data_IF_358747959775
#
_entry.id   IF_358747959775
#
_cell.length_a   1.000
_cell.length_b   1.000
_cell.length_c   1.000
_cell.angle_alpha   90.00
_cell.angle_beta   90.00
_cell.angle_gamma   90.00
#
_symmetry.space_group_name_H-M   'P 1'
#
loop_
_entity.id
_entity.type
_entity.pdbx_description
1 polymer ?
#
# COMPACT_ATOMS: atom_id res chain seq x y z
N UNK A 1 -40.10 -53.55 19.37
CA UNK A 1 -38.98 -53.50 19.31
C UNK A 1 -38.73 -52.23 18.58
N UNK A 2 -38.20 -51.43 18.95
CA UNK A 2 -37.82 -49.88 19.20
C UNK A 2 -36.82 -49.93 17.77
N UNK A 3 -36.80 -49.27 16.48
CA UNK A 3 -35.66 -49.15 15.99
C UNK A 3 -35.72 -47.23 16.09
N UNK A 4 -34.54 -47.29 16.77
CA UNK A 4 -33.94 -45.79 17.48
C UNK A 4 -33.45 -45.21 15.98
N UNK A 5 -33.80 -44.61 14.80
CA UNK A 5 -33.11 -43.71 13.88
C UNK A 5 -32.26 -43.24 14.12
N UNK A 6 -31.55 -43.07 14.07
CA UNK A 6 -30.06 -41.83 14.75
C UNK A 6 -29.59 -40.97 13.16
N UNK A 7 -30.02 -39.62 13.49
CA UNK A 7 -30.41 -38.81 12.59
C UNK A 7 -28.49 -38.14 12.97
N UNK A 8 -27.37 -38.33 11.79
CA UNK A 8 -26.51 -37.72 12.39
C UNK A 8 -26.49 -36.72 11.05
N UNK A 9 -26.70 -35.18 12.23
CA UNK A 9 -26.71 -34.39 11.62
C UNK A 9 -25.02 -33.69 11.61
N UNK A 10 -24.50 -33.73 9.83
CA UNK A 10 -23.31 -33.61 9.58
C UNK A 10 -23.36 -32.08 9.61
N UNK A 11 -23.30 -30.88 10.15
CA UNK A 11 -22.85 -29.99 10.44
C UNK A 11 -21.69 -29.52 9.88
N UNK A 12 -21.68 -29.58 8.59
CA UNK A 12 -20.96 -28.69 7.29
C UNK A 12 -20.52 -27.72 7.54
N UNK A 13 -19.74 -26.90 8.82
CA UNK A 13 -19.09 -25.79 8.80
C UNK A 13 -18.10 -25.12 7.23
N UNK A 14 -18.91 -24.31 6.80
CA UNK A 14 -18.57 -23.65 5.65
C UNK A 14 -17.43 -22.70 6.54
N UNK A 15 -15.93 -23.34 6.55
CA UNK A 15 -14.88 -22.02 7.08
C UNK A 15 -14.69 -21.09 6.05
N UNK A 16 -15.34 -20.23 5.69
CA UNK A 16 -14.89 -19.28 4.83
C UNK A 16 -13.95 -18.67 5.42
N UNK A 17 -12.51 -19.16 4.72
CA UNK A 17 -11.54 -18.15 4.88
C UNK A 17 -11.46 -16.95 4.48
N UNK A 18 -11.59 -16.24 5.03
CA UNK A 18 -11.24 -14.54 4.41
C UNK A 18 -9.66 -15.13 4.49
N UNK A 19 -9.71 -14.98 2.78
CA UNK A 19 -7.91 -14.52 2.14
C UNK A 19 -7.86 -13.12 2.72
N UNK A 20 -7.23 -13.27 3.78
CA UNK A 20 -6.45 -11.90 4.05
C UNK A 20 -5.54 -11.24 3.37
N UNK A 21 -5.96 -10.55 2.38
CA UNK A 21 -4.45 -10.36 1.10
C UNK A 21 -3.83 -9.29 1.90
N UNK A 22 -2.19 -9.77 2.26
CA UNK A 22 -1.62 -9.15 2.95
C UNK A 22 -0.53 -8.77 1.38
N UNK A 23 -0.23 -7.61 1.65
CA UNK A 23 1.13 -7.11 0.69
C UNK A 23 2.11 -7.89 1.09
N UNK A 24 3.06 -7.63 0.09
CA UNK A 24 4.17 -8.52 0.10
C UNK A 24 5.26 -7.44 -0.13
N UNK A 25 6.67 -7.70 0.59
CA UNK A 25 7.59 -7.58 0.23
C UNK A 25 8.14 -7.62 -1.16
N UNK A 26 8.67 -6.14 -1.72
CA UNK A 26 9.10 -5.97 -3.06
C UNK A 26 7.92 -6.79 -4.63
N UNK A 27 6.65 -6.67 -4.21
CA UNK A 27 5.59 -7.40 -4.83
C UNK A 27 5.47 -6.26 -5.07
N UNK A 28 4.24 -5.90 -5.88
CA UNK A 28 3.08 -5.42 -6.87
C UNK A 28 1.79 -6.45 -6.41
N UNK A 29 1.06 -6.01 -5.38
CA UNK A 29 -0.18 -6.89 -5.63
C UNK A 29 -1.66 -6.37 -5.82
N UNK A 30 -2.54 -6.59 -6.72
CA UNK A 30 -3.53 -6.12 -6.92
C UNK A 30 -5.11 -6.66 -5.99
N UNK A 31 -5.57 -5.78 -5.54
CA UNK A 31 -6.52 -6.34 -5.10
C UNK A 31 -7.82 -6.07 -5.46
N UNK A 32 -9.11 -6.13 -5.13
CA UNK A 32 -10.53 -5.74 -5.45
C UNK A 32 -10.97 -5.74 -3.92
N UNK A 33 -11.72 -4.59 -3.99
CA UNK A 33 -12.85 -4.20 -2.79
C UNK A 33 -14.38 -4.29 -3.37
N UNK A 34 -15.07 -3.64 -2.33
CA UNK A 34 -16.62 -3.35 -2.81
C UNK A 34 -16.61 -2.39 -4.09
N UNK A 35 -16.18 -1.29 -2.99
CA UNK A 35 -15.82 0.16 -3.64
C UNK A 35 -14.94 0.86 -4.40
N UNK A 36 -13.78 0.18 -4.02
CA UNK A 36 -12.36 -0.13 -4.94
C UNK A 36 -11.25 -0.45 -4.64
N UNK A 37 -10.51 -0.82 -5.85
CA UNK A 37 -9.59 -1.26 -5.86
C UNK A 37 -7.93 -0.91 -5.79
N UNK A 38 -7.04 -1.62 -5.47
CA UNK A 38 -5.92 -1.02 -5.13
C UNK A 38 -4.78 -2.19 -5.79
N UNK A 39 -3.70 -1.48 -5.63
CA UNK A 39 -2.69 -2.28 -5.68
C UNK A 39 -1.17 -1.71 -4.99
N UNK A 40 -0.74 -3.08 -4.39
CA UNK A 40 0.07 -1.97 -3.24
C UNK A 40 1.53 -2.69 -3.08
N UNK A 41 2.39 -2.71 -2.46
CA UNK A 41 4.01 -3.03 -1.79
C UNK A 41 4.52 -2.56 -0.64
N UNK A 42 5.38 -3.89 -0.21
CA UNK A 42 6.12 -3.35 1.31
C UNK A 42 7.28 -2.94 0.59
N UNK A 43 8.26 -2.13 1.55
CA UNK A 43 9.45 -1.46 1.35
C UNK A 43 10.71 -2.54 0.96
N UNK A 44 11.53 -2.74 0.43
CA UNK A 44 12.76 -3.64 0.08
C UNK A 44 13.62 -3.63 1.15
N UNK A 45 13.46 -2.44 1.76
CA UNK A 45 14.89 -1.70 2.54
C UNK A 45 14.33 -0.60 2.94
N UNK A 46 14.44 -0.32 4.50
CA UNK A 46 14.17 0.73 5.32
C UNK A 46 15.53 1.21 6.55
N UNK A 47 16.17 2.69 6.19
CA UNK A 47 17.04 2.69 7.16
C UNK A 47 16.51 2.99 8.26
N UNK A 48 15.56 2.49 8.91
CA UNK A 48 14.87 2.58 10.41
C UNK A 48 15.56 1.96 11.23
N UNK A 49 16.64 2.53 12.17
CA UNK A 49 17.17 2.00 13.20
C UNK A 49 16.72 0.80 13.86
N UNK A 50 17.07 -0.52 13.70
CA UNK A 50 16.69 -2.20 14.60
C UNK A 50 15.80 -1.74 15.76
N UNK A 51 16.65 -0.84 16.26
CA UNK A 51 16.30 -0.50 17.81
C UNK A 51 14.68 0.25 18.05
N UNK A 52 14.54 0.71 16.66
CA UNK A 52 12.89 1.50 17.00
C UNK A 52 11.93 0.48 16.26
N UNK A 53 10.80 0.88 16.34
CA UNK A 53 9.61 0.04 15.86
C UNK A 53 8.53 1.07 15.04
N UNK A 54 8.20 1.02 14.32
CA UNK A 54 6.76 1.77 14.06
C UNK A 54 5.58 0.98 13.60
N UNK A 55 4.46 1.37 12.90
CA UNK A 55 3.61 0.50 12.62
C UNK A 55 3.74 0.07 11.31
N UNK A 56 2.75 -0.13 10.46
CA UNK A 56 2.50 -0.78 9.07
C UNK A 56 3.54 0.36 8.07
N UNK A 57 3.90 0.10 7.45
CA UNK A 57 4.52 0.95 5.96
C UNK A 57 4.51 -0.07 4.74
N UNK A 58 3.59 0.78 4.08
CA UNK A 58 3.39 0.72 1.96
C UNK A 58 2.82 1.66 1.42
N UNK A 59 3.21 1.37 0.40
CA UNK A 59 2.99 2.23 -0.95
C UNK A 59 1.67 1.51 -1.53
N UNK A 60 0.71 2.27 -2.21
CA UNK A 60 -0.81 1.56 -2.84
C UNK A 60 -0.95 3.09 -3.97
N UNK A 61 -1.07 2.37 -4.86
CA UNK A 61 -2.07 3.42 -5.96
C UNK A 61 -3.30 2.56 -5.61
N UNK A 62 -4.21 3.32 -6.20
CA UNK A 62 -5.89 3.08 -5.61
C UNK A 62 -6.59 4.17 -6.80
N UNK A 63 -7.83 3.19 -6.98
CA UNK A 63 -8.76 3.93 -8.23
C UNK A 63 -10.23 3.72 -7.26
N UNK A 64 -11.39 4.21 -6.95
CA UNK A 64 -12.72 4.02 -6.94
C UNK A 64 -13.39 3.62 -7.65
N UNK A 65 -14.18 2.47 -8.02
CA UNK A 65 -15.09 1.66 -8.81
C UNK A 65 -15.91 2.93 -9.45
N UNK A 66 -15.74 2.58 -10.42
CA UNK A 66 -16.47 4.00 -11.90
C UNK A 66 -15.64 5.20 -11.97
N UNK A 67 -14.48 5.30 -10.84
CA UNK A 67 -13.70 6.52 -11.32
C UNK A 67 -12.57 6.13 -12.71
N UNK A 68 -11.84 7.65 -12.82
CA UNK A 68 -10.98 6.92 -14.02
C UNK A 68 -9.65 7.59 -13.09
N UNK A 69 -9.56 7.89 -12.20
CA UNK A 69 -8.83 8.67 -11.42
C UNK A 69 -7.57 7.72 -10.49
N UNK A 70 -6.47 7.39 -10.52
CA UNK A 70 -5.67 6.80 -9.89
C UNK A 70 -4.72 7.56 -8.85
N UNK A 71 -4.90 6.92 -7.56
CA UNK A 71 -4.32 8.10 -6.30
C UNK A 71 -3.13 7.46 -5.83
N UNK A 72 -2.17 7.97 -5.75
CA UNK A 72 -0.65 7.39 -5.42
C UNK A 72 -0.93 7.56 -3.65
N UNK A 73 -1.04 6.70 -2.76
CA UNK A 73 -0.91 6.72 -1.24
C UNK A 73 0.60 6.08 -0.68
N UNK A 74 0.90 6.81 0.47
CA UNK A 74 2.13 6.00 1.22
C UNK A 74 2.06 6.17 2.58
N UNK A 75 1.85 5.06 3.14
CA UNK A 75 1.56 5.11 4.67
C UNK A 75 3.24 4.55 5.22
N UNK A 76 3.78 5.50 6.24
CA UNK A 76 5.10 5.59 6.90
C UNK A 76 4.81 4.73 7.83
N UNK A 77 3.78 4.45 8.58
CA UNK A 77 3.86 3.90 9.94
C UNK A 77 4.21 5.01 11.08
N UNK A 78 4.16 6.19 11.07
CA UNK A 78 4.85 6.81 12.57
C UNK A 78 4.03 7.87 11.61
N UNK A 79 3.90 8.86 12.92
CA UNK A 79 3.44 10.49 12.27
C UNK A 79 5.04 11.42 11.52
N UNK A 80 4.40 12.04 10.29
CA UNK A 80 5.35 13.10 10.17
C UNK A 80 5.04 13.94 10.47
N UNK A 81 6.45 14.67 10.65
CA UNK A 81 6.59 16.06 11.04
C UNK A 81 6.01 16.90 9.69
N UNK A 82 4.82 17.56 10.18
CA UNK A 82 4.27 18.36 8.91
C UNK A 82 4.67 19.61 8.21
N UNK A 83 5.94 19.97 9.39
CA UNK A 83 6.57 21.24 9.06
C UNK A 83 8.06 20.99 7.83
N UNK A 84 8.06 19.37 7.67
CA UNK A 84 8.98 19.01 7.11
C UNK A 84 8.58 18.38 5.75
N UNK A 85 9.95 18.47 4.69
CA UNK A 85 9.26 17.90 3.18
C UNK A 85 8.78 16.20 3.54
N UNK A 86 7.98 15.42 2.72
CA UNK A 86 7.60 14.44 2.36
C UNK A 86 8.39 14.40 1.09
N UNK A 87 9.35 13.46 0.65
CA UNK A 87 9.90 13.48 -0.92
C UNK A 87 9.76 11.42 -1.53
N UNK A 88 9.05 11.73 -2.60
CA UNK A 88 8.99 10.32 -2.98
C UNK A 88 9.98 10.76 -4.20
N UNK A 89 11.27 10.23 -4.32
CA UNK A 89 12.70 9.99 -5.60
C UNK A 89 12.39 8.96 -6.43
N UNK A 90 11.86 9.55 -7.35
CA UNK A 90 12.01 8.23 -8.71
C UNK A 90 13.20 8.47 -9.45
N UNK A 91 14.16 7.67 -9.46
CA UNK A 91 15.67 7.69 -10.22
C UNK A 91 16.03 9.05 -10.01
N UNK A 92 15.91 9.82 -10.89
CA UNK A 92 17.02 11.46 -10.91
C UNK A 92 15.44 12.38 -10.24
N UNK A 93 14.23 12.38 -10.17
CA UNK A 93 12.96 13.05 -10.28
C UNK A 93 12.26 12.98 -8.84
N UNK A 94 12.56 14.01 -7.81
CA UNK A 94 11.79 14.15 -6.61
C UNK A 94 10.53 14.72 -6.99
N UNK A 95 9.38 14.37 -6.60
CA UNK A 95 8.05 14.21 -6.37
C UNK A 95 8.05 15.20 -5.00
N UNK A 96 7.06 15.92 -4.47
CA UNK A 96 6.66 16.36 -3.10
C UNK A 96 5.33 15.49 -2.87
N UNK A 97 5.34 15.03 -1.63
CA UNK A 97 3.74 14.74 -0.79
C UNK A 97 3.63 15.40 0.31
N UNK A 98 2.57 15.76 0.58
CA UNK A 98 2.05 16.20 1.59
C UNK A 98 1.13 15.35 2.73
N UNK A 99 0.92 15.67 3.90
CA UNK A 99 0.26 14.83 4.87
C UNK A 99 -0.30 16.09 5.58
N UNK A 100 -1.62 15.25 6.36
CA UNK A 100 -2.47 16.46 6.88
C UNK A 100 -2.28 15.97 8.18
N UNK A 101 -3.08 16.90 9.14
CA UNK A 101 -3.24 16.39 10.78
C UNK A 101 -4.09 15.17 11.07
N UNK A 102 -5.35 14.87 10.08
CA UNK A 102 -6.25 14.23 10.47
C UNK A 102 -5.65 12.75 9.90
N UNK A 103 -4.80 12.61 9.08
CA UNK A 103 -4.09 11.23 8.47
C UNK A 103 -2.52 11.56 8.71
N UNK A 104 -2.10 11.59 9.83
CA UNK A 104 -0.40 12.25 9.80
C UNK A 104 0.52 11.06 9.83
N UNK A 105 0.08 9.94 9.40
CA UNK A 105 0.59 8.41 9.13
C UNK A 105 0.78 8.27 7.45
N UNK A 106 -0.15 9.19 6.70
CA UNK A 106 -0.56 8.95 5.61
C UNK A 106 -0.15 10.19 4.52
N UNK A 107 0.58 9.65 3.24
CA UNK A 107 0.92 11.66 2.87
C UNK A 107 0.32 10.65 1.07
N UNK A 108 0.17 11.94 0.62
CA UNK A 108 -0.69 11.96 -0.61
C UNK A 108 0.34 12.78 -1.80
N UNK A 109 0.00 13.12 -3.05
CA UNK A 109 0.40 14.04 -3.96
C UNK A 109 -0.34 14.68 -4.94
N UNK A 110 -0.15 15.89 -5.03
CA UNK A 110 -0.96 16.53 -6.14
C UNK A 110 -1.19 15.91 -7.91
N UNK A 111 0.40 15.48 -7.98
CA UNK A 111 0.95 15.25 -9.21
C UNK A 111 0.89 13.39 -9.30
N UNK A 112 -0.58 13.41 -8.87
CA UNK A 112 -0.65 11.34 -9.20
C UNK A 112 -0.11 10.59 -10.49
N UNK A 113 -0.43 11.55 -11.75
CA UNK A 113 -0.18 11.12 -13.21
C UNK A 113 1.09 10.87 -13.58
N UNK A 114 1.94 12.81 -12.98
CA UNK A 114 3.26 12.15 -13.35
C UNK A 114 3.89 11.59 -12.22
N UNK A 115 3.84 10.95 -10.99
CA UNK A 115 4.29 9.44 -10.36
C UNK A 115 4.01 8.13 -10.76
N UNK A 116 2.74 8.05 -11.06
CA UNK A 116 2.34 6.77 -11.84
C UNK A 116 3.73 6.57 -13.17
N UNK A 117 3.28 8.26 -14.04
CA UNK A 117 4.29 7.72 -15.21
C UNK A 117 5.91 7.45 -14.69
N UNK A 118 6.30 8.03 -14.35
CA UNK A 118 7.35 7.90 -13.48
C UNK A 118 8.10 6.26 -12.68
N UNK A 119 6.87 5.78 -12.10
CA UNK A 119 6.90 4.57 -11.48
C UNK A 119 7.08 3.54 -12.47
N UNK A 120 6.18 3.54 -13.29
CA UNK A 120 5.76 2.69 -14.98
C UNK A 120 7.70 2.79 -15.59
N UNK A 121 8.81 3.35 -15.57
CA UNK A 121 9.40 3.72 -15.79
C UNK A 121 10.93 3.43 -14.80
N UNK A 122 10.75 3.89 -13.79
CA UNK A 122 11.93 4.16 -12.99
C UNK A 122 12.26 2.27 -12.11
N UNK A 123 13.31 2.53 -11.63
CA UNK A 123 14.14 0.77 -11.02
C UNK A 123 13.10 0.62 -9.53
N UNK A 124 13.31 1.95 -8.87
CA UNK A 124 13.40 2.09 -7.49
C UNK A 124 12.34 3.08 -7.13
N UNK A 125 12.18 3.35 -6.32
CA UNK A 125 11.32 4.54 -5.43
C UNK A 125 11.81 4.80 -3.99
N UNK A 126 11.67 5.45 -3.48
CA UNK A 126 12.59 6.26 -2.74
C UNK A 126 11.49 7.41 -1.45
N UNK A 127 11.02 6.36 -0.66
CA UNK A 127 10.46 7.75 0.12
C UNK A 127 11.20 8.33 1.28
N UNK A 128 10.91 9.14 1.48
CA UNK A 128 11.75 9.66 2.81
C UNK A 128 11.14 11.25 3.68
N UNK A 129 10.94 10.93 4.49
CA UNK A 129 10.46 11.57 5.43
C UNK A 129 10.84 11.44 6.97
N UNK A 130 10.39 13.10 7.71
CA UNK A 130 10.72 12.81 9.04
C UNK A 130 9.54 12.86 9.53
N UNK A 131 9.68 11.63 11.41
CA UNK A 131 8.90 11.65 12.24
C UNK A 131 9.43 13.02 13.08
N UNK A 132 7.65 12.92 13.89
CA UNK A 132 7.21 13.92 14.98
C UNK A 132 8.70 14.04 15.41
N UNK A 133 9.25 13.09 16.22
CA UNK A 133 10.27 12.23 16.66
C UNK A 133 11.65 13.14 16.38
N UNK A 134 11.86 13.61 15.16
CA UNK A 134 12.89 14.05 14.35
C UNK A 134 13.72 13.17 13.54
N UNK A 135 12.95 12.08 13.67
CA UNK A 135 14.10 11.08 12.63
C UNK A 135 13.44 10.98 11.26
N UNK A 136 14.68 11.19 10.37
CA UNK A 136 14.65 10.77 8.91
C UNK A 136 14.20 9.93 8.93
N UNK A 137 13.79 8.94 8.08
CA UNK A 137 13.33 7.72 7.65
C UNK A 137 13.47 7.63 6.16
N UNK A 138 13.98 6.48 5.74
CA UNK A 138 13.87 6.57 4.01
C UNK A 138 13.70 4.76 3.76
N UNK A 139 12.41 5.04 2.87
CA UNK A 139 12.44 3.77 2.88
C UNK A 139 12.36 3.27 1.32
N UNK A 140 12.77 2.53 0.24
CA UNK A 140 12.92 1.80 -0.96
C UNK A 140 12.11 0.92 -1.31
N UNK A 141 11.34 0.72 -1.82
CA UNK A 141 10.79 -0.19 -2.47
C UNK A 141 10.96 -0.08 -4.58
N UNK A 142 11.10 -1.68 -4.74
CA UNK A 142 11.03 -1.91 -5.82
C UNK A 142 9.84 -1.38 -7.09
N UNK A 143 10.30 -1.24 -8.12
CA UNK A 143 9.19 -0.92 -9.38
C UNK A 143 9.13 -2.17 -10.26
N UNK A 144 10.00 -3.24 -10.06
CA UNK A 144 9.74 -4.37 -10.92
C UNK A 144 8.32 -5.13 -10.54
N UNK A 145 7.41 -5.30 -11.88
CA UNK A 145 6.48 -5.87 -11.53
C UNK A 145 5.10 -4.61 -11.12
N UNK A 146 5.51 -3.30 -11.14
CA UNK A 146 4.44 -1.90 -10.91
C UNK A 146 3.85 -1.82 -12.25
N UNK A 147 4.06 -1.80 -13.35
CA UNK A 147 3.60 -1.32 -14.88
C UNK A 147 2.30 -2.85 -15.03
N UNK A 148 2.83 -4.15 -14.68
CA UNK A 148 1.81 -4.93 -14.89
C UNK A 148 0.64 -4.87 -13.56
N UNK A 149 0.96 -4.58 -12.33
CA UNK A 149 -0.39 -4.08 -11.62
C UNK A 149 -1.09 -2.79 -11.79
N UNK A 150 -0.22 -1.95 -12.42
CA UNK A 150 -1.26 -0.89 -12.62
C UNK A 150 -2.12 -1.43 -14.09
N UNK A 151 -1.41 -1.94 -14.88
CA UNK A 151 -2.06 -2.12 -16.17
C UNK A 151 -3.45 -3.14 -15.50
N UNK A 152 -3.26 -3.85 -14.66
CA UNK A 152 -4.53 -5.15 -13.92
C UNK A 152 -5.49 -4.27 -13.43
N UNK A 153 -5.19 -2.97 -12.33
CA UNK A 153 -6.00 -2.21 -11.42
C UNK A 153 -6.92 -1.33 -12.89
N UNK A 154 -6.16 -0.81 -13.76
CA UNK A 154 -7.01 0.14 -14.65
C UNK A 154 -7.92 -0.93 -15.22
N UNK A 155 -7.73 -1.96 -15.83
CA UNK A 155 -8.74 -3.11 -16.76
C UNK A 155 -9.83 -3.65 -15.81
N UNK A 156 -9.63 -4.19 -13.97
CA UNK A 156 -10.24 -5.14 -13.56
C UNK A 156 -10.95 -4.45 -12.51
N UNK A 157 -11.02 -2.88 -11.84
CA UNK A 157 -11.54 -2.17 -11.54
C UNK A 157 -12.53 -1.30 -12.10
#
# INVERSE_FOLDING_TARGET
MNRILLIFIITFVLIVSKQSFSLEKGKWKFVKENDWCYIGSLPIKTDLPKSKKRGDNYILVYKIVGSDENIVQVEAGYKYNLDKNINVKIDKTIFKFYSTKDSSETAWTDDDKKVIYAMKKGLDLILSGESTRGTVIKDTYTLKGFTVAINELNKSC
#
